data_IF_356807154894
#
_entry.id   IF_356807154894
#
_cell.length_a   1.000
_cell.length_b   1.000
_cell.length_c   1.000
_cell.angle_alpha   90.00
_cell.angle_beta   90.00
_cell.angle_gamma   90.00
#
_symmetry.space_group_name_H-M   'P 1'
#
loop_
_entity.id
_entity.type
_entity.pdbx_description
1 polymer ?
#
# COMPACT_ATOMS: atom_id res chain seq x y z
N UNK A 1 -15.09 13.20 7.14
CA UNK A 1 -14.58 13.59 8.04
C UNK A 1 -13.45 13.51 7.89
N UNK A 2 -12.38 12.60 7.65
CA UNK A 2 -11.18 12.39 7.59
C UNK A 2 -10.25 12.77 6.22
N UNK A 3 -11.62 12.19 5.37
CA UNK A 3 -10.97 12.37 3.58
C UNK A 3 -10.93 14.14 3.71
N UNK A 4 -12.42 14.74 3.29
CA UNK A 4 -12.27 16.04 3.77
C UNK A 4 -10.95 16.47 4.15
N UNK A 5 -10.67 16.10 5.46
CA UNK A 5 -9.65 17.01 5.79
C UNK A 5 -8.12 17.21 4.74
N UNK A 6 -7.99 15.70 4.71
CA UNK A 6 -6.65 15.40 3.38
C UNK A 6 -7.11 15.57 2.07
N UNK A 7 -8.04 15.72 2.00
CA UNK A 7 -8.13 16.59 0.52
C UNK A 7 -8.09 18.52 0.84
N UNK A 8 -8.67 18.78 1.93
CA UNK A 8 -8.29 20.39 2.13
C UNK A 8 -7.03 20.64 2.76
N UNK A 9 -6.04 19.58 2.67
CA UNK A 9 -4.50 19.93 3.05
C UNK A 9 -3.92 19.66 2.05
N UNK A 10 -4.44 18.69 1.20
CA UNK A 10 -3.83 18.45 -0.22
C UNK A 10 -3.77 20.09 -1.30
N UNK A 11 -5.26 20.65 -0.81
CA UNK A 11 -5.32 21.77 -1.70
C UNK A 11 -4.48 22.93 -1.11
N UNK A 12 -4.76 22.87 -0.25
CA UNK A 12 -3.24 23.86 0.34
C UNK A 12 -2.24 23.73 -0.01
N UNK A 13 -1.72 22.71 0.22
CA UNK A 13 -0.54 22.35 -0.07
C UNK A 13 0.04 22.70 -1.76
N UNK A 14 -0.48 22.13 -2.44
CA UNK A 14 -0.45 21.51 -3.50
C UNK A 14 -1.35 22.53 -4.92
N UNK A 15 -2.31 23.03 -4.12
CA UNK A 15 -3.57 24.00 -5.17
C UNK A 15 -4.05 22.93 -5.56
N UNK A 16 -5.48 23.18 -5.96
CA UNK A 16 -6.88 22.86 -6.09
C UNK A 16 -7.32 22.27 -7.82
N UNK A 17 -6.27 22.58 -8.33
CA UNK A 17 -6.51 22.14 -9.82
C UNK A 17 -6.46 20.72 -9.83
N UNK A 18 -6.77 20.05 -11.16
CA UNK A 18 -6.86 18.82 -11.91
C UNK A 18 -7.69 17.93 -11.62
N UNK A 19 -7.22 16.42 -11.46
CA UNK A 19 -8.27 15.36 -10.80
C UNK A 19 -7.35 14.78 -9.71
N UNK A 20 -7.63 15.26 -8.35
CA UNK A 20 -7.60 14.82 -7.39
C UNK A 20 -8.55 14.01 -6.73
N UNK A 21 -7.41 13.12 -7.04
CA UNK A 21 -8.32 11.66 -6.13
C UNK A 21 -8.59 10.90 -4.87
N UNK A 22 -9.17 10.65 -3.72
CA UNK A 22 -8.56 10.46 -2.61
C UNK A 22 -8.60 9.34 -2.43
N UNK A 23 -8.55 8.38 -1.42
CA UNK A 23 -7.73 7.08 -1.29
C UNK A 23 -7.81 6.56 -0.07
N UNK A 24 -7.95 5.48 0.58
CA UNK A 24 -8.09 4.74 1.55
C UNK A 24 -7.56 3.07 1.69
N UNK A 25 -6.62 2.79 2.05
CA UNK A 25 -6.39 1.30 3.17
C UNK A 25 -6.18 1.36 4.60
N UNK A 26 -6.67 0.28 5.26
CA UNK A 26 -7.18 -0.59 6.01
C UNK A 26 -5.72 -0.59 6.90
N UNK A 27 -5.79 -0.35 8.21
CA UNK A 27 -4.50 -1.14 8.87
C UNK A 27 -4.91 -2.87 9.31
N UNK A 28 -4.59 -3.45 10.16
CA UNK A 28 -5.07 -4.91 10.58
C UNK A 28 -4.49 -4.95 11.89
N UNK A 29 -5.22 -5.97 12.34
CA UNK A 29 -5.07 -6.43 13.63
C UNK A 29 -4.84 -8.30 13.30
N UNK A 30 -4.00 -8.96 13.66
CA UNK A 30 -4.06 -10.48 14.07
C UNK A 30 -4.73 -11.20 14.84
N UNK A 31 -5.77 -12.25 14.91
CA UNK A 31 -6.11 -12.29 15.81
C UNK A 31 -5.43 -13.65 16.70
N UNK A 32 -4.72 -14.20 15.71
CA UNK A 32 -3.97 -15.66 15.92
C UNK A 32 -3.63 -16.04 14.72
N UNK A 33 -2.19 -16.59 15.19
CA UNK A 33 -1.47 -16.78 14.25
C UNK A 33 -0.14 -16.02 14.07
N UNK A 34 0.66 -15.74 15.07
CA UNK A 34 1.82 -14.58 14.96
C UNK A 34 3.18 -15.81 14.98
N UNK A 35 3.57 -14.81 14.09
CA UNK A 35 5.10 -15.54 13.51
C UNK A 35 4.73 -16.64 12.50
N UNK A 36 3.72 -17.14 12.07
CA UNK A 36 3.54 -18.34 11.42
C UNK A 36 3.51 -17.73 9.86
N UNK A 37 3.34 -16.62 9.24
CA UNK A 37 3.13 -16.34 8.01
C UNK A 37 4.01 -16.54 7.28
N UNK A 38 5.10 -16.17 7.57
CA UNK A 38 6.77 -16.04 7.33
C UNK A 38 6.92 -17.93 7.29
N UNK A 39 6.74 -18.49 7.95
CA UNK A 39 6.86 -20.24 8.09
C UNK A 39 5.67 -21.08 7.35
N UNK A 40 4.95 -20.24 6.55
CA UNK A 40 3.66 -21.15 6.02
C UNK A 40 2.95 -21.68 6.77
N UNK A 41 2.28 -20.87 7.78
CA UNK A 41 1.28 -21.39 8.87
C UNK A 41 0.30 -20.59 8.55
N UNK A 42 -0.75 -20.82 9.44
CA UNK A 42 -2.41 -19.97 9.31
C UNK A 42 -2.31 -18.74 9.62
N UNK A 43 -2.64 -17.59 9.53
CA UNK A 43 -3.04 -16.42 10.06
C UNK A 43 -4.34 -16.13 10.03
N UNK A 44 -5.15 -15.47 11.08
CA UNK A 44 -6.24 -14.48 11.29
C UNK A 44 -6.88 -12.73 11.16
N UNK A 45 -6.19 -12.29 10.05
CA UNK A 45 -5.94 -11.18 10.71
C UNK A 45 -7.20 -10.62 10.27
N UNK A 46 -7.68 -9.63 10.99
CA UNK A 46 -9.06 -8.13 10.30
C UNK A 46 -8.23 -7.10 9.93
N UNK A 47 -9.25 -6.51 8.87
CA UNK A 47 -8.79 -5.19 8.44
C UNK A 47 -9.77 -4.49 9.59
N UNK A 48 -8.60 -3.08 9.93
CA UNK A 48 -9.56 -2.49 10.83
C UNK A 48 -10.39 -0.89 9.90
N UNK A 49 -10.73 -0.45 11.01
CA UNK A 49 -11.82 0.82 10.59
C UNK A 49 -11.00 2.33 10.36
N UNK A 50 -9.36 2.22 11.06
CA UNK A 50 -8.52 2.76 10.91
C UNK A 50 -7.19 2.49 9.98
N UNK A 51 -6.51 3.04 8.94
CA UNK A 51 -5.70 3.35 8.13
C UNK A 51 -4.87 4.60 7.21
N UNK A 52 -4.74 4.28 6.16
CA UNK A 52 -4.22 5.44 5.86
C UNK A 52 -5.04 6.15 4.98
N UNK A 53 -4.81 7.28 4.71
CA UNK A 53 -6.02 8.34 3.99
C UNK A 53 -5.07 9.17 2.85
N UNK A 54 -5.14 9.04 1.47
CA UNK A 54 -4.37 9.58 0.39
C UNK A 54 -5.03 10.45 -0.70
N UNK A 55 -4.82 11.79 -0.34
CA UNK A 55 -5.09 12.39 -1.62
C UNK A 55 -4.37 12.51 -2.99
N UNK A 56 -4.28 12.37 -3.98
CA UNK A 56 -2.99 12.81 -4.73
C UNK A 56 -4.04 12.78 -6.39
N UNK A 57 -2.66 13.18 -7.47
CA UNK A 57 -3.26 13.66 -8.39
C UNK A 57 -2.01 13.92 -8.92
N UNK A 58 -1.91 13.56 -10.94
CA UNK A 58 -0.79 13.02 -11.53
C UNK A 58 -0.11 14.48 -12.01
N UNK A 59 1.15 14.65 -12.19
CA UNK A 59 1.75 16.15 -12.80
C UNK A 59 1.83 15.93 -14.18
N UNK A 60 2.40 17.47 -14.81
CA UNK A 60 2.86 16.71 -16.46
C UNK A 60 4.43 16.64 -15.91
N UNK A 61 5.24 16.51 -15.47
CA UNK A 61 6.33 16.53 -14.98
C UNK A 61 6.84 15.28 -14.37
N UNK A 62 7.86 14.67 -14.16
CA UNK A 62 8.44 13.55 -13.70
C UNK A 62 8.69 13.44 -11.90
N UNK A 63 8.44 14.81 -11.67
CA UNK A 63 8.36 15.11 -10.20
C UNK A 63 7.74 14.06 -9.43
N UNK A 64 7.90 14.01 -7.95
CA UNK A 64 7.31 13.41 -6.78
C UNK A 64 7.42 14.28 -5.78
N UNK A 65 6.18 14.89 -5.23
CA UNK A 65 6.44 15.61 -4.42
C UNK A 65 5.04 14.85 -2.73
N UNK A 66 5.65 14.73 -1.58
CA UNK A 66 4.85 13.63 -1.13
C UNK A 66 4.94 14.80 0.60
N UNK A 67 3.66 14.73 1.14
CA UNK A 67 3.36 15.73 2.59
C UNK A 67 2.46 14.89 3.12
N UNK A 68 3.10 14.90 4.25
CA UNK A 68 2.30 13.95 5.53
C UNK A 68 1.53 14.78 6.81
N UNK A 69 0.73 14.76 6.82
CA UNK A 69 -0.31 15.60 7.82
C UNK A 69 0.06 15.15 9.60
N UNK A 70 0.75 13.96 9.54
CA UNK A 70 1.51 13.38 10.52
C UNK A 70 2.84 14.03 10.98
N UNK A 71 3.95 14.17 9.96
CA UNK A 71 4.95 14.71 9.95
C UNK A 71 5.10 16.04 9.18
N UNK A 72 4.14 17.00 9.84
CA UNK A 72 3.64 18.80 9.19
C UNK A 72 4.91 19.09 9.09
N UNK A 73 6.02 19.10 10.18
CA UNK A 73 7.00 19.76 10.14
C UNK A 73 8.27 19.70 9.53
N UNK A 74 8.21 18.13 8.53
CA UNK A 74 8.94 17.79 7.40
C UNK A 74 8.63 18.72 6.10
N UNK A 75 7.40 19.60 5.76
CA UNK A 75 6.96 20.06 5.09
C UNK A 75 6.81 19.29 3.67
N UNK A 76 6.72 19.75 2.38
CA UNK A 76 7.05 18.83 1.80
C UNK A 76 8.50 18.28 1.18
N UNK A 77 8.29 16.86 1.05
CA UNK A 77 9.50 16.38 0.24
C UNK A 77 9.58 16.01 -1.03
N UNK A 78 10.37 16.54 -2.03
CA UNK A 78 10.28 16.43 -3.39
C UNK A 78 11.29 14.89 -3.78
N UNK A 79 10.59 14.31 -4.35
CA UNK A 79 11.85 13.16 -5.24
C UNK A 79 11.45 12.87 -6.70
N UNK A 80 12.04 12.13 -7.23
CA UNK A 80 11.73 12.05 -8.86
C UNK A 80 11.31 10.26 -9.30
N UNK A 81 10.62 10.48 -10.09
CA UNK A 81 10.42 8.60 -10.96
C UNK A 81 11.90 8.74 -11.94
N UNK A 82 12.77 9.25 -11.63
CA UNK A 82 14.13 8.70 -12.29
C UNK A 82 15.27 9.00 -11.35
N UNK A 83 14.89 8.20 -9.89
CA UNK A 83 15.95 7.75 -9.43
C UNK A 83 15.37 7.26 -7.98
N UNK A 84 15.34 5.84 -8.03
CA UNK A 84 14.32 5.21 -7.20
C UNK A 84 15.67 4.92 -5.90
N UNK A 85 16.24 5.47 -5.06
CA UNK A 85 17.53 5.62 -4.44
C UNK A 85 16.67 5.06 -2.77
N UNK A 86 16.43 4.50 -1.85
CA UNK A 86 16.21 4.63 -0.37
C UNK A 86 16.95 5.54 -0.12
N UNK A 87 15.96 6.90 0.93
CA UNK A 87 16.36 7.62 1.86
C UNK A 87 17.32 6.72 2.78
N UNK A 88 18.72 7.20 2.75
CA UNK A 88 19.28 6.09 4.38
C UNK A 88 18.92 6.84 5.80
N UNK A 89 18.13 7.70 5.72
CA UNK A 89 17.68 8.52 6.91
C UNK A 89 16.53 7.66 7.29
N UNK A 90 15.99 6.90 6.62
CA UNK A 90 14.75 6.17 6.53
C UNK A 90 13.31 6.94 6.70
N UNK A 91 13.44 7.51 6.03
CA UNK A 91 12.24 8.76 5.65
C UNK A 91 10.73 7.57 5.20
N UNK A 92 9.53 7.80 6.09
CA UNK A 92 8.49 7.40 5.63
C UNK A 92 8.07 7.14 4.35
N UNK A 93 8.81 8.20 3.33
CA UNK A 93 8.28 8.12 1.60
C UNK A 93 9.27 7.16 1.18
N UNK A 94 10.11 6.26 1.63
CA UNK A 94 10.54 5.15 1.13
C UNK A 94 9.50 3.68 1.23
N UNK A 95 8.23 4.05 1.79
CA UNK A 95 7.46 3.14 1.67
C UNK A 95 6.71 3.31 0.43
N UNK A 96 6.00 4.73 -0.82
CA UNK A 96 5.38 5.06 -1.63
C UNK A 96 6.08 5.00 -2.76
N UNK A 97 7.68 5.22 -2.37
CA UNK A 97 8.85 4.74 -3.20
C UNK A 97 9.05 3.56 -3.84
N UNK A 98 9.25 2.84 -2.81
CA UNK A 98 9.37 1.50 -3.23
C UNK A 98 8.28 0.69 -3.80
N UNK A 99 7.11 1.04 -3.31
CA UNK A 99 5.93 0.57 -4.04
C UNK A 99 6.04 1.02 -5.75
N UNK A 100 6.29 2.43 -6.33
CA UNK A 100 6.80 3.04 -7.59
C UNK A 100 7.47 2.03 -7.87
N UNK A 101 8.55 1.67 -7.64
CA UNK A 101 9.51 1.28 -7.83
C UNK A 101 9.23 -0.04 -8.14
N UNK A 102 8.34 -1.23 -7.19
CA UNK A 102 8.41 -2.40 -7.81
C UNK A 102 7.36 -2.42 -8.81
N UNK A 103 6.48 -1.18 -8.83
CA UNK A 103 5.78 -1.70 -10.36
C UNK A 103 6.31 -1.37 -11.66
N UNK A 104 7.71 -0.08 -11.67
CA UNK A 104 8.23 0.04 -12.57
C UNK A 104 9.08 -1.34 -12.86
N UNK A 105 9.60 -2.05 -12.01
CA UNK A 105 10.35 -3.21 -12.31
C UNK A 105 9.48 -4.32 -12.85
N UNK A 106 8.02 -4.00 -12.56
CA UNK A 106 7.04 -4.87 -13.38
C UNK A 106 6.71 -4.53 -14.63
N UNK A 107 7.43 -3.67 -15.37
CA UNK A 107 6.86 -2.93 -16.84
C UNK A 107 5.70 -2.50 -16.31
N UNK A 108 5.66 -2.16 -15.47
CA UNK A 108 4.09 -0.79 -15.41
C UNK A 108 4.25 0.34 -15.04
N UNK A 109 5.15 1.30 -16.61
CA UNK A 109 5.83 2.24 -16.28
C UNK A 109 5.06 3.79 -15.69
N UNK A 110 5.86 4.35 -14.96
CA UNK A 110 5.05 5.90 -14.40
C UNK A 110 5.54 6.84 -14.95
N UNK A 111 4.72 7.24 -16.14
CA UNK A 111 5.17 8.12 -16.95
C UNK A 111 5.04 9.68 -16.96
N UNK A 112 4.34 10.15 -15.57
CA UNK A 112 3.98 11.31 -15.05
C UNK A 112 4.38 11.31 -13.35
N UNK A 113 5.04 12.33 -12.91
CA UNK A 113 4.97 12.24 -11.21
C UNK A 113 4.02 12.30 -10.86
N UNK A 114 3.56 12.58 -9.26
CA UNK A 114 2.29 13.00 -8.67
C UNK A 114 2.87 13.66 -7.34
N UNK A 115 1.61 15.02 -7.13
CA UNK A 115 1.93 15.48 -5.44
C UNK A 115 0.42 13.98 -4.91
N UNK A 116 1.10 14.26 -3.81
CA UNK A 116 0.57 13.15 -2.71
C UNK A 116 0.63 14.12 -1.29
N UNK A 117 -0.60 13.91 -0.86
CA UNK A 117 -0.85 14.11 0.68
C UNK A 117 -1.45 12.90 1.04
N UNK A 118 -0.97 12.77 2.51
CA UNK A 118 -1.41 12.01 3.22
C UNK A 118 -2.01 11.61 4.53
N UNK A 119 -2.75 11.39 5.33
CA UNK A 119 -2.65 11.13 6.89
C UNK A 119 -2.84 9.55 7.09
N UNK A 120 -1.95 8.93 8.31
CA UNK A 120 -2.75 8.11 8.96
C UNK A 120 -3.00 8.31 10.44
N UNK A 121 -4.48 7.72 10.66
CA UNK A 121 -5.06 7.38 11.84
C UNK A 121 -4.63 6.15 12.54
N UNK A 122 -3.50 5.63 12.33
CA UNK A 122 -3.11 4.17 13.06
C UNK A 122 -2.38 5.13 14.07
N UNK A 123 -2.29 4.68 15.32
CA UNK A 123 -1.30 5.02 16.61
C UNK A 123 0.18 4.48 16.01
N UNK A 124 1.19 5.50 16.03
CA UNK A 124 2.46 4.86 15.96
C UNK A 124 3.10 4.03 17.12
N UNK A 125 3.39 2.67 16.74
CA UNK A 125 4.32 1.69 17.52
C UNK A 125 3.29 0.79 17.88
N UNK A 126 1.85 0.79 17.37
CA UNK A 126 0.92 -0.23 17.76
C UNK A 126 0.46 -1.20 17.17
N UNK A 127 1.59 -1.95 16.24
CA UNK A 127 1.80 -2.99 15.42
C UNK A 127 0.68 -3.57 14.71
N UNK A 128 0.24 -2.18 14.32
CA UNK A 128 -1.27 -2.33 13.66
C UNK A 128 -1.23 -2.39 11.96
N UNK A 129 0.39 -2.39 11.57
CA UNK A 129 0.61 -2.09 10.09
C UNK A 129 0.41 -1.27 9.71
N UNK A 130 1.10 -0.27 9.94
CA UNK A 130 0.94 1.30 9.09
C UNK A 130 1.79 1.40 8.04
N UNK A 131 2.41 0.59 7.79
CA UNK A 131 3.66 0.01 6.99
C UNK A 131 2.92 -0.16 5.84
N UNK A 132 1.82 -1.22 5.82
CA UNK A 132 1.37 -2.27 4.74
C UNK A 132 -0.10 -1.28 4.31
N UNK A 133 -0.62 -0.52 5.71
CA UNK A 133 -1.67 0.20 4.99
C UNK A 133 -1.04 1.35 3.86
N UNK A 134 0.10 2.03 4.33
CA UNK A 134 0.87 3.05 3.38
C UNK A 134 1.01 2.11 1.77
N UNK A 135 1.70 1.26 1.98
CA UNK A 135 1.77 0.32 0.70
C UNK A 135 1.00 0.57 -0.28
N UNK A 136 -0.40 -0.35 0.90
CA UNK A 136 -1.35 -0.78 -0.42
C UNK A 136 -2.19 0.53 -0.89
N UNK A 137 -2.33 1.80 -0.54
CA UNK A 137 -3.30 3.07 -0.35
C UNK A 137 -2.18 3.46 -1.36
N UNK A 138 -0.98 3.32 -1.98
CA UNK A 138 0.07 3.75 -2.49
C UNK A 138 -0.63 2.60 -3.84
N UNK A 139 -0.73 1.04 -3.72
CA UNK A 139 -0.60 0.69 -5.03
C UNK A 139 -1.96 0.75 -5.44
N UNK A 140 -2.97 1.29 -4.77
CA UNK A 140 -4.53 1.67 -5.00
C UNK A 140 -4.41 3.31 -6.26
N UNK A 141 -3.61 3.92 -5.43
CA UNK A 141 -3.94 4.92 -6.13
C UNK A 141 -2.85 4.64 -7.37
N UNK A 142 -1.74 4.04 -7.72
CA UNK A 142 -1.26 4.16 -8.87
C UNK A 142 -2.20 3.19 -9.87
N UNK A 143 -2.36 2.33 -9.37
CA UNK A 143 -3.72 1.08 -10.71
C UNK A 143 -4.59 2.20 -11.08
N UNK A 144 -5.35 3.16 -10.02
CA UNK A 144 -6.39 4.15 -10.83
C UNK A 144 -6.45 5.20 -11.06
N UNK A 145 -5.17 5.70 -10.52
CA UNK A 145 -4.18 6.94 -11.83
C UNK A 145 -3.80 6.86 -13.31
N UNK A 146 -3.02 5.81 -12.84
CA UNK A 146 -2.47 5.00 -14.55
C UNK A 146 -3.38 4.19 -15.25
N UNK A 147 -4.27 3.53 -14.66
CA UNK A 147 -5.06 2.31 -15.52
C UNK A 147 -4.34 1.59 -15.46
N UNK A 148 -3.73 0.70 -13.66
CA UNK A 148 -3.11 -0.55 -14.33
C UNK A 148 -4.03 -1.83 -13.88
N UNK A 149 -3.99 -2.75 -14.83
CA UNK A 149 -4.26 -3.85 -15.08
C UNK A 149 -3.96 -4.79 -13.90
N UNK A 150 -4.33 -4.43 -12.51
CA UNK A 150 -3.57 -4.89 -11.41
C UNK A 150 -4.63 -5.77 -10.15
N UNK A 151 -4.77 -6.78 -10.07
CA UNK A 151 -5.67 -6.98 -8.59
C UNK A 151 -5.17 -6.69 -7.31
N UNK A 152 -6.18 -6.74 -6.49
CA UNK A 152 -6.03 -6.61 -4.77
C UNK A 152 -4.69 -7.88 -4.40
N UNK A 153 -4.63 -8.99 -5.00
CA UNK A 153 -4.11 -9.95 -4.09
C UNK A 153 -2.70 -9.46 -5.12
N UNK A 154 -2.28 -8.99 -6.46
CA UNK A 154 -1.34 -8.60 -6.81
C UNK A 154 -0.80 -7.08 -6.27
N UNK A 155 -2.02 -6.08 -6.08
CA UNK A 155 -1.47 -5.11 -4.57
C UNK A 155 -0.44 -5.23 -3.63
N UNK A 156 -1.25 -6.60 -2.56
CA UNK A 156 -0.64 -7.39 -1.58
C UNK A 156 1.02 -7.76 -1.86
N UNK A 157 0.76 -8.61 -2.90
CA UNK A 157 2.48 -9.21 -3.36
C UNK A 157 3.46 -7.73 -4.13
N UNK A 158 3.07 -6.75 -4.30
CA UNK A 158 3.55 -5.51 -4.95
C UNK A 158 3.88 -5.06 -3.47
N UNK A 159 3.57 -5.16 -2.30
CA UNK A 159 3.70 -4.36 -1.03
C UNK A 159 4.77 -4.86 -0.40
N UNK A 160 4.61 -6.27 0.06
CA UNK A 160 5.14 -6.89 0.23
C UNK A 160 6.62 -7.27 -0.15
N UNK A 161 6.89 -7.31 -1.83
CA UNK A 161 8.10 -6.99 -1.81
C UNK A 161 8.81 -6.24 -2.37
N UNK A 162 8.05 -5.03 -2.41
CA UNK A 162 8.82 -3.46 -1.73
C UNK A 162 9.44 -3.21 -0.72
N UNK A 163 8.07 -3.99 0.37
CA UNK A 163 8.98 -3.83 2.25
C UNK A 163 10.53 -4.62 2.03
N UNK A 164 10.16 -5.66 1.62
CA UNK A 164 11.61 -6.76 1.91
C UNK A 164 12.64 -6.47 0.82
N UNK A 165 12.66 -5.81 -0.15
CA UNK A 165 13.45 -5.67 -1.39
C UNK A 165 14.11 -4.12 -1.56
N UNK A 166 13.29 -3.05 -1.05
CA UNK A 166 13.29 -1.77 -1.37
C UNK A 166 13.71 -1.51 -0.19
N UNK A 167 12.75 -1.60 1.09
CA UNK A 167 13.34 -1.07 2.32
C UNK A 167 14.25 -2.23 3.50
N UNK A 168 14.61 -3.25 3.01
CA UNK A 168 15.07 -3.97 3.45
C UNK A 168 14.73 -4.55 4.69
N UNK A 169 13.26 -4.93 4.78
CA UNK A 169 12.84 -5.78 5.87
C UNK A 169 12.51 -7.43 5.53
N UNK A 170 12.00 -8.22 6.12
CA UNK A 170 11.77 -9.28 5.87
C UNK A 170 10.91 -10.03 6.80
N UNK A 171 9.65 -9.64 6.21
CA UNK A 171 8.49 -10.02 6.71
C UNK A 171 7.63 -10.56 5.85
N UNK A 172 6.89 -11.26 6.51
CA UNK A 172 5.72 -11.88 5.31
C UNK A 172 4.72 -11.28 4.56
N UNK A 173 3.50 -11.59 4.14
CA UNK A 173 3.01 -11.24 3.26
C UNK A 173 1.18 -10.49 4.09
N UNK A 174 0.98 -11.28 5.66
CA UNK A 174 0.09 -11.38 6.24
C UNK A 174 -1.05 -9.46 5.96
N UNK A 175 0.29 -8.52 6.69
CA UNK A 175 0.10 -7.44 6.66
C UNK A 175 -0.66 -6.42 5.28
N UNK A 176 0.28 -7.05 4.14
CA UNK A 176 -0.33 -6.34 2.89
C UNK A 176 -1.11 -7.37 2.80
N UNK A 177 -1.94 -8.13 2.31
CA UNK A 177 -2.82 -9.22 2.38
C UNK A 177 -4.44 -8.96 2.97
N UNK A 178 -3.95 -8.48 4.47
CA UNK A 178 -4.95 -8.37 5.17
C UNK A 178 -5.27 -6.52 4.67
N UNK A 179 -4.57 -5.83 4.49
CA UNK A 179 -4.88 -4.35 3.84
C UNK A 179 -6.10 -4.18 2.84
N UNK A 180 -5.18 -5.44 1.60
CA UNK A 180 -5.52 -5.11 0.67
C UNK A 180 -7.04 -5.53 0.03
N UNK A 181 -6.66 -6.77 1.05
CA UNK A 181 -9.10 -7.77 1.16
C UNK A 181 -9.64 -7.81 1.77
N UNK A 182 -9.15 -6.86 2.66
CA UNK A 182 -9.92 -6.15 3.61
C UNK A 182 -11.39 -5.76 3.34
N UNK A 183 -12.58 -6.45 3.71
CA UNK A 183 -13.42 -5.88 3.18
C UNK A 183 -14.46 -4.98 4.66
N UNK A 184 -15.32 -4.60 4.76
CA UNK A 184 -16.06 -4.11 6.09
C UNK A 184 -16.97 -5.34 6.46
N UNK A 185 -16.81 -5.30 7.94
CA UNK A 185 -17.51 -6.57 8.68
C UNK A 185 -17.24 -7.55 8.48
N UNK A 186 -16.09 -8.19 7.57
CA UNK A 186 -15.31 -9.19 7.23
C UNK A 186 -14.09 -9.58 7.95
N UNK A 187 -14.17 -10.91 8.20
CA UNK A 187 -12.64 -11.85 8.67
C UNK A 187 -12.99 -12.55 7.77
N UNK A 188 -11.31 -12.75 7.68
CA UNK A 188 -10.79 -13.61 6.84
C UNK A 188 -9.61 -14.24 7.48
N UNK A 189 -9.47 -16.35 7.11
CA UNK A 189 -8.83 -17.12 7.53
C UNK A 189 -7.54 -17.41 6.25
N UNK A 190 -6.73 -16.36 6.49
CA UNK A 190 -5.47 -16.69 5.13
C UNK A 190 -4.66 -18.07 5.66
N UNK A 191 -4.64 -18.93 5.13
CA UNK A 191 -3.65 -20.29 5.13
C UNK A 191 -2.60 -20.05 4.12
N UNK A 192 -2.04 -19.14 4.31
CA UNK A 192 -0.33 -19.14 3.64
C UNK A 192 0.03 -20.17 2.70
N UNK A 193 0.15 -21.53 3.54
CA UNK A 193 0.80 -22.52 2.52
C UNK A 193 -0.20 -22.95 2.03
N UNK A 194 -1.24 -22.92 1.64
CA UNK A 194 -2.32 -23.22 0.77
C UNK A 194 -2.52 -21.78 -0.36
N UNK A 195 -2.24 -20.63 0.34
CA UNK A 195 -1.78 -19.90 -0.66
C UNK A 195 -0.67 -19.85 -1.78
N UNK A 196 0.46 -19.98 -1.19
CA UNK A 196 1.85 -20.11 -1.61
C UNK A 196 2.03 -21.42 -2.58
N UNK A 197 1.37 -22.42 -2.35
CA UNK A 197 0.89 -23.71 -3.12
C UNK A 197 -0.27 -22.98 -4.25
N UNK A 198 -1.36 -22.34 -4.28
CA UNK A 198 -2.17 -22.28 -4.92
C UNK A 198 -1.32 -20.99 -6.16
N UNK A 199 -1.20 -20.40 -5.45
CA UNK A 199 -0.05 -19.31 -6.03
C UNK A 199 0.43 -20.02 -7.99
N UNK A 200 1.54 -20.88 -6.89
CA UNK A 200 2.42 -21.72 -7.76
C UNK A 200 1.60 -22.85 -8.35
N UNK A 201 0.56 -23.44 -8.12
CA UNK A 201 -0.17 -24.25 -9.66
C UNK A 201 -0.81 -22.76 -9.95
N UNK A 202 -1.32 -22.06 -9.88
CA UNK A 202 -2.20 -20.77 -10.39
C UNK A 202 -1.21 -20.71 -12.02
N UNK A 203 -0.04 -20.24 -11.36
CA UNK A 203 1.35 -19.97 -12.37
C UNK A 203 1.63 -20.93 -13.50
N UNK A 204 1.19 -22.50 -12.67
CA UNK A 204 1.40 -23.84 -13.47
C UNK A 204 0.21 -24.60 -13.97
N UNK A 205 -1.19 -23.59 -13.77
CA UNK A 205 -1.66 -24.63 -13.81
C UNK A 205 -3.24 -24.20 -14.85
N UNK A 206 -3.01 -22.65 -14.63
CA UNK A 206 -4.02 -21.74 -14.90
C UNK A 206 -5.28 -21.79 -14.31
N UNK A 207 -5.71 -22.00 -13.58
CA UNK A 207 -6.69 -22.13 -13.14
C UNK A 207 -7.21 -20.77 -11.65
N UNK A 208 -8.14 -20.14 -12.03
CA UNK A 208 -9.13 -19.42 -10.40
C UNK A 208 -8.74 -19.54 -9.53
N UNK A 209 -8.69 -18.94 -8.38
CA UNK A 209 -8.87 -19.33 -7.28
C UNK A 209 -10.41 -19.12 -7.40
N UNK A 210 -11.34 -20.19 -6.95
CA UNK A 210 -12.88 -19.74 -6.60
C UNK A 210 -12.59 -18.57 -4.99
N UNK A 211 -13.43 -17.80 -4.97
CA UNK A 211 -13.73 -17.30 -4.19
C UNK A 211 -13.87 -17.79 -2.76
N UNK A 212 -13.59 -17.18 -1.74
CA UNK A 212 -13.56 -18.23 -0.31
C UNK A 212 -14.81 -17.89 -0.42
N UNK A 213 -15.45 -19.00 0.25
CA UNK A 213 -17.41 -19.19 0.44
C UNK A 213 -17.05 -18.85 1.80
N UNK A 214 -17.57 -17.47 2.24
CA UNK A 214 -17.63 -17.08 3.54
C UNK A 214 -18.38 -17.17 4.66
N UNK A 215 -18.07 -17.42 5.53
CA UNK A 215 -18.91 -18.18 6.89
C UNK A 215 -19.32 -17.06 7.63
#
# INVERSE_FOLDING_TARGET
>A
MIQNDVLAKFKEIFGDEGDIRVYFAPGRVNLIGEQTDYNGGHVFPCALTIGTYMAARKRTDRKLRFYSMNFDELGVIESSLDAFTPDPDGLWTNYPMGVMWAFEGRGMKLETGLDIALFGNIPNGSGLSSSASLEVVTGYMLKDLYGFDVTNQDLALIGQYSENNYNGCNYGIMDQFASAMGKKEMQFSLILRIFLLNMHQSYLTGQKLSSPTVW
#
